data_IF_639993390469
#
_entry.id   IF_639993390469
#
_cell.length_a   1.000
_cell.length_b   1.000
_cell.length_c   1.000
_cell.angle_alpha   90.00
_cell.angle_beta   90.00
_cell.angle_gamma   90.00
#
_symmetry.space_group_name_H-M   'P 1'
#
loop_
_entity.id
_entity.type
_entity.pdbx_description
1 polymer ?
#
# COMPACT_ATOMS: atom_id res chain seq x y z
N UNK A 1 33.26 10.47 6.04
CA UNK A 1 33.68 11.18 7.50
C UNK A 1 32.82 9.59 8.31
N UNK A 2 33.33 9.97 9.84
CA UNK A 2 32.84 8.80 10.70
C UNK A 2 32.95 9.65 11.96
N UNK A 3 32.42 8.75 12.85
CA UNK A 3 31.94 9.58 14.16
C UNK A 3 32.71 8.70 15.12
N UNK A 4 33.20 8.90 16.44
CA UNK A 4 33.96 7.78 17.04
C UNK A 4 33.27 8.47 18.51
N UNK A 5 33.68 6.81 19.41
CA UNK A 5 33.11 7.38 20.68
C UNK A 5 33.61 8.48 21.55
N UNK A 6 33.48 9.06 22.49
CA UNK A 6 33.52 10.23 23.48
C UNK A 6 34.37 9.50 24.91
N UNK A 7 33.78 8.38 24.54
CA UNK A 7 34.09 7.67 25.99
C UNK A 7 33.09 8.29 27.35
N UNK A 8 32.60 9.26 27.06
CA UNK A 8 32.00 10.21 28.02
C UNK A 8 29.95 10.02 28.21
N UNK A 9 29.32 8.68 27.14
CA UNK A 9 28.14 8.76 26.68
C UNK A 9 28.28 7.46 26.05
N UNK A 10 26.92 6.52 26.45
CA UNK A 10 26.77 4.98 25.56
C UNK A 10 26.15 5.90 24.58
N UNK A 11 25.49 6.67 23.78
CA UNK A 11 25.20 7.27 22.54
C UNK A 11 26.49 7.26 21.70
N UNK A 12 26.01 7.38 21.09
CA UNK A 12 27.30 7.11 19.15
C UNK A 12 26.47 8.91 19.19
N UNK A 13 27.72 9.65 18.62
CA UNK A 13 27.96 11.36 18.77
C UNK A 13 27.43 11.15 16.98
N UNK A 14 26.78 12.04 16.37
CA UNK A 14 26.64 12.06 15.22
C UNK A 14 27.78 12.50 14.76
N UNK A 15 27.93 11.60 13.45
CA UNK A 15 29.22 12.07 12.44
C UNK A 15 29.17 13.48 11.98
N UNK A 16 30.21 14.30 12.01
CA UNK A 16 30.33 15.01 11.37
C UNK A 16 29.55 15.23 9.73
N UNK A 17 29.21 16.59 9.12
CA UNK A 17 28.17 16.72 8.23
C UNK A 17 29.60 16.48 6.96
N UNK A 18 29.22 15.89 6.25
CA UNK A 18 30.12 15.34 4.65
C UNK A 18 30.34 16.88 4.20
N UNK A 19 31.21 17.33 3.42
CA UNK A 19 31.75 18.59 2.92
C UNK A 19 30.56 19.01 2.08
N UNK A 20 30.05 20.34 1.92
CA UNK A 20 29.44 20.47 0.65
C UNK A 20 30.08 20.13 -1.01
N UNK A 21 28.79 19.70 -1.54
CA UNK A 21 28.82 19.46 -3.16
C UNK A 21 29.42 18.25 -3.03
N UNK A 22 29.59 17.16 -1.76
CA UNK A 22 29.93 15.78 -1.82
C UNK A 22 28.76 15.16 -2.26
N UNK A 23 28.49 14.30 -3.43
CA UNK A 23 27.86 13.19 -3.99
C UNK A 23 26.94 12.64 -2.67
N UNK A 24 25.97 12.41 -2.65
CA UNK A 24 25.40 11.27 -1.95
C UNK A 24 23.82 11.06 -2.93
N UNK A 25 22.99 10.40 -1.82
CA UNK A 25 21.78 9.48 -2.70
C UNK A 25 21.51 9.72 -4.10
N UNK A 26 21.10 9.34 -5.34
CA UNK A 26 20.41 9.57 -6.12
C UNK A 26 20.83 10.80 -7.06
N UNK A 27 21.94 11.17 -7.08
CA UNK A 27 23.12 11.80 -7.72
C UNK A 27 23.24 13.66 -7.12
N UNK A 28 22.36 12.93 -5.60
CA UNK A 28 22.12 14.38 -4.77
C UNK A 28 23.37 15.06 -4.44
N UNK A 29 23.87 16.52 -3.70
CA UNK A 29 24.69 16.47 -3.25
C UNK A 29 24.36 17.20 -1.89
N UNK A 30 25.51 16.84 -1.10
CA UNK A 30 25.20 17.53 0.77
C UNK A 30 25.56 18.77 0.34
N UNK A 31 24.57 19.58 1.32
CA UNK A 31 24.89 20.71 1.57
C UNK A 31 24.19 20.89 3.21
N UNK A 32 25.19 21.48 3.99
CA UNK A 32 25.21 21.65 5.54
C UNK A 32 24.72 20.49 6.32
N UNK A 33 25.10 19.35 5.90
CA UNK A 33 25.30 18.45 6.23
C UNK A 33 24.18 17.26 6.21
N UNK A 34 23.08 18.20 5.06
CA UNK A 34 21.67 17.08 4.28
C UNK A 34 21.89 16.72 2.83
N UNK A 35 21.51 15.91 3.00
CA UNK A 35 21.61 15.36 1.28
C UNK A 35 20.39 16.15 0.31
N UNK A 36 20.82 17.29 -0.19
CA UNK A 36 19.89 17.91 -1.58
C UNK A 36 19.63 16.98 -2.78
N UNK A 37 18.43 16.64 -3.32
CA UNK A 37 18.23 15.69 -4.06
C UNK A 37 18.56 16.83 -5.64
N UNK A 38 18.96 15.54 -6.44
CA UNK A 38 19.56 16.19 -7.77
C UNK A 38 19.09 17.36 -8.14
N UNK A 39 17.47 17.51 -8.76
CA UNK A 39 16.61 18.82 -9.26
C UNK A 39 16.92 19.92 -8.48
N UNK A 40 16.98 19.96 -7.20
CA UNK A 40 17.00 20.88 -6.59
C UNK A 40 18.85 21.84 -6.39
N UNK A 41 19.06 20.85 -7.12
CA UNK A 41 20.77 20.58 -7.15
C UNK A 41 20.94 21.99 -8.44
N UNK A 42 19.76 21.82 -8.90
CA UNK A 42 19.86 22.49 -10.49
C UNK A 42 18.76 23.41 -10.56
N UNK A 43 18.81 23.92 -8.91
CA UNK A 43 17.38 25.34 -9.33
C UNK A 43 16.13 24.89 -9.75
N UNK A 44 15.81 23.65 -9.69
CA UNK A 44 14.35 22.74 -10.37
C UNK A 44 13.95 22.25 -8.88
N UNK A 45 12.43 21.36 -9.13
CA UNK A 45 12.31 20.84 -7.68
C UNK A 45 11.76 19.11 -8.21
N UNK A 46 12.20 18.28 -7.27
CA UNK A 46 11.93 16.66 -7.88
C UNK A 46 10.40 16.57 -7.90
N UNK A 47 10.22 15.88 -8.64
CA UNK A 47 9.12 15.45 -8.92
C UNK A 47 8.56 13.73 -9.39
N UNK A 48 7.77 13.40 -9.79
CA UNK A 48 6.69 12.32 -10.17
C UNK A 48 6.38 12.13 -11.80
N UNK A 49 6.70 11.35 -13.13
CA UNK A 49 5.94 11.56 -14.10
C UNK A 49 4.87 11.40 -13.94
N UNK A 50 4.25 11.29 -14.64
CA UNK A 50 2.57 11.02 -15.07
C UNK A 50 3.08 9.63 -15.76
N UNK A 51 3.69 9.84 -17.20
CA UNK A 51 3.91 8.63 -18.20
C UNK A 51 4.38 7.26 -17.44
N UNK A 52 3.52 6.49 -17.87
CA UNK A 52 4.45 4.80 -16.63
C UNK A 52 5.64 4.92 -17.64
N UNK A 53 6.05 5.18 -18.88
CA UNK A 53 6.96 4.60 -19.36
C UNK A 53 8.17 5.53 -18.81
N UNK A 54 7.52 6.95 -17.91
CA UNK A 54 8.91 8.30 -17.72
C UNK A 54 8.56 7.79 -15.98
N UNK A 55 7.64 6.84 -15.47
CA UNK A 55 7.42 7.17 -13.98
C UNK A 55 8.57 6.72 -13.18
N UNK A 56 9.50 5.67 -13.50
CA UNK A 56 10.71 4.99 -13.08
C UNK A 56 12.20 5.92 -13.63
N UNK A 57 12.13 7.29 -14.51
CA UNK A 57 13.12 7.99 -14.63
C UNK A 57 13.18 9.29 -13.54
N UNK A 58 14.20 9.70 -13.23
CA UNK A 58 13.95 10.78 -12.70
C UNK A 58 13.93 12.43 -13.45
N UNK A 59 12.42 12.39 -11.75
CA UNK A 59 11.79 13.47 -12.93
C UNK A 59 12.19 15.02 -12.32
N UNK A 60 11.98 16.22 -13.00
CA UNK A 60 12.07 17.34 -12.05
C UNK A 60 11.31 18.49 -13.01
N UNK A 61 10.69 19.69 -12.55
CA UNK A 61 9.85 20.89 -12.64
C UNK A 61 10.53 21.74 -12.54
N UNK A 62 10.02 22.42 -13.21
CA UNK A 62 10.58 24.20 -12.45
C UNK A 62 10.17 24.78 -11.77
N UNK A 63 8.62 25.09 -11.60
CA UNK A 63 7.84 25.42 -10.35
C UNK A 63 6.85 24.68 -10.05
N UNK A 64 6.23 24.59 -8.87
CA UNK A 64 5.16 23.50 -8.47
C UNK A 64 3.95 23.69 -9.62
N UNK A 65 3.94 24.81 -10.67
CA UNK A 65 2.93 24.68 -10.96
C UNK A 65 2.99 24.05 -12.82
N UNK A 66 4.51 23.93 -12.30
CA UNK A 66 4.70 23.21 -14.22
C UNK A 66 4.95 22.03 -14.13
N UNK A 67 4.62 21.30 -15.58
CA UNK A 67 4.70 20.09 -15.32
C UNK A 67 5.76 18.91 -15.47
N UNK A 68 5.97 17.94 -14.81
CA UNK A 68 7.20 16.84 -14.81
C UNK A 68 7.71 16.60 -16.30
N UNK A 69 8.92 16.72 -16.11
CA UNK A 69 9.26 16.13 -17.49
C UNK A 69 10.56 15.46 -17.16
N UNK A 70 11.25 14.03 -17.83
CA UNK A 70 11.99 13.44 -17.27
C UNK A 70 13.26 14.29 -17.53
N UNK A 71 14.82 14.02 -16.70
CA UNK A 71 16.07 14.50 -16.84
C UNK A 71 16.63 13.75 -18.43
N UNK A 72 17.57 14.69 -19.02
CA UNK A 72 18.57 14.36 -19.71
C UNK A 72 19.61 14.48 -19.53
N UNK A 73 20.64 13.11 -19.73
CA UNK A 73 20.37 11.68 -19.85
C UNK A 73 19.10 11.22 -18.98
N UNK A 74 18.50 10.23 -19.68
CA UNK A 74 17.46 9.45 -19.13
C UNK A 74 18.48 8.81 -17.94
N UNK A 75 18.36 8.94 -16.87
CA UNK A 75 17.97 8.36 -15.28
C UNK A 75 17.15 7.55 -14.52
N UNK A 76 17.29 6.47 -14.56
CA UNK A 76 16.37 5.13 -14.21
C UNK A 76 17.05 5.08 -12.72
N UNK A 77 15.04 5.11 -12.23
CA UNK A 77 15.66 5.08 -10.40
C UNK A 77 15.80 3.81 -9.58
N UNK A 78 15.83 3.45 -9.19
CA UNK A 78 16.56 2.25 -8.36
C UNK A 78 15.26 1.26 -8.12
N UNK A 79 15.66 0.05 -7.70
CA UNK A 79 14.17 -0.95 -7.49
C UNK A 79 13.70 -0.56 -6.31
N UNK A 80 12.87 -0.85 -6.19
CA UNK A 80 11.82 0.12 -4.75
C UNK A 80 11.44 1.33 -4.79
N UNK A 81 11.90 2.19 -5.56
CA UNK A 81 11.21 3.93 -5.66
C UNK A 81 9.94 3.77 -6.03
N UNK A 82 9.24 4.24 -5.37
CA UNK A 82 7.93 5.11 -5.29
C UNK A 82 7.32 5.31 -6.76
N UNK A 83 6.22 4.40 -7.38
CA UNK A 83 5.63 5.32 -8.72
C UNK A 83 4.22 5.65 -8.63
N UNK A 84 3.54 6.31 -9.89
CA UNK A 84 2.71 6.66 -9.93
C UNK A 84 1.17 5.76 -9.27
N UNK A 85 2.07 4.59 -9.59
CA UNK A 85 0.73 3.30 -9.15
C UNK A 85 1.50 2.20 -8.54
N UNK A 86 2.65 1.81 -8.16
CA UNK A 86 3.25 1.43 -7.41
C UNK A 86 4.90 1.06 -7.21
N UNK A 87 5.50 0.37 -7.46
CA UNK A 87 7.25 0.54 -7.29
C UNK A 87 7.72 0.47 -8.58
N UNK A 88 8.97 0.92 -8.49
CA UNK A 88 9.99 1.05 -9.78
C UNK A 88 10.91 -0.73 -9.50
N UNK A 89 10.77 -1.36 -10.83
CA UNK A 89 11.43 -2.91 -11.36
C UNK A 89 12.03 -2.38 -12.33
N UNK A 90 13.17 -2.76 -12.00
CA UNK A 90 14.00 -3.09 -13.53
C UNK A 90 13.31 -1.65 -14.20
N UNK A 91 13.73 -0.41 -13.87
CA UNK A 91 12.65 0.59 -14.80
C UNK A 91 11.87 0.97 -15.00
N UNK A 92 10.77 -0.07 -14.79
CA UNK A 92 9.39 0.21 -15.19
C UNK A 92 8.44 0.66 -14.21
N UNK A 93 7.03 0.79 -14.04
CA UNK A 93 6.51 1.02 -12.81
C UNK A 93 5.55 -0.20 -12.75
N UNK A 94 5.53 -1.32 -11.69
CA UNK A 94 4.70 -2.34 -11.56
C UNK A 94 3.83 -1.80 -10.26
N UNK A 95 2.63 -2.28 -10.38
CA UNK A 95 1.48 -1.51 -9.66
C UNK A 95 1.57 -2.60 -8.53
N UNK A 96 1.96 -2.19 -7.61
CA UNK A 96 1.13 -2.72 -6.31
C UNK A 96 -0.32 -3.24 -6.43
N UNK A 97 -0.49 -4.37 -6.54
CA UNK A 97 -2.47 -4.51 -6.23
C UNK A 97 -2.02 -3.71 -4.79
N UNK A 98 -3.12 -3.04 -4.50
CA UNK A 98 -3.55 -2.22 -3.34
C UNK A 98 -4.37 -3.79 -2.84
N UNK A 99 -3.83 -4.64 -1.97
CA UNK A 99 -4.95 -5.42 -1.25
C UNK A 99 -5.94 -4.94 -1.03
N UNK A 100 -7.41 -5.44 -1.68
CA UNK A 100 -8.69 -4.97 -1.46
C UNK A 100 -8.77 -5.39 0.42
N UNK A 101 -7.76 -5.82 0.67
CA UNK A 101 -8.55 -6.29 2.53
C UNK A 101 -7.71 -4.80 3.33
N UNK A 102 -6.62 -3.91 2.99
CA UNK A 102 -6.55 -2.41 3.77
C UNK A 102 -7.95 -1.88 3.39
N UNK A 103 -8.97 -1.82 2.61
CA UNK A 103 -10.34 -1.26 2.05
C UNK A 103 -10.62 -2.21 2.89
N UNK A 104 -10.92 -3.35 3.33
CA UNK A 104 -12.25 -3.99 3.86
C UNK A 104 -11.61 -4.12 5.66
N UNK A 105 -10.76 -4.03 6.01
CA UNK A 105 -10.17 -3.39 7.63
C UNK A 105 -10.87 -2.43 7.83
N UNK A 106 -10.62 -0.93 6.83
CA UNK A 106 -11.21 0.06 7.16
C UNK A 106 -12.83 -0.25 7.85
N UNK A 107 -13.06 -0.90 6.84
CA UNK A 107 -14.49 -1.19 6.92
C UNK A 107 -15.33 -1.78 8.03
N UNK A 108 -14.45 -2.71 8.64
CA UNK A 108 -14.75 -3.65 9.73
C UNK A 108 -14.08 -2.97 11.09
N UNK A 109 -12.88 -1.94 11.29
CA UNK A 109 -12.79 -0.88 11.93
C UNK A 109 -13.58 -0.07 12.33
N UNK A 110 -14.63 0.62 11.52
CA UNK A 110 -15.75 1.54 11.66
C UNK A 110 -16.56 0.70 12.63
N UNK A 111 -17.00 -0.26 12.32
CA UNK A 111 -18.08 -0.83 13.27
C UNK A 111 -17.95 -1.25 15.16
N UNK A 112 -18.11 -0.04 15.65
CA UNK A 112 -18.11 0.54 16.97
C UNK A 112 -18.64 -1.14 17.30
N UNK A 113 -18.36 -1.83 18.25
CA UNK A 113 -19.39 -2.89 19.18
C UNK A 113 -19.61 -2.78 20.63
N UNK A 114 -19.27 -1.71 20.69
CA UNK A 114 -20.30 -0.93 21.79
C UNK A 114 -22.09 -0.48 21.21
N UNK A 115 -21.44 0.39 20.29
CA UNK A 115 -23.25 0.43 19.54
C UNK A 115 -23.65 -0.81 18.77
N UNK A 116 -23.29 -2.07 18.62
CA UNK A 116 -23.71 -3.11 17.59
C UNK A 116 -24.32 -3.68 18.93
N UNK A 117 -23.31 -4.03 20.47
CA UNK A 117 -24.08 -4.29 21.09
C UNK A 117 -25.51 -3.90 22.53
N UNK A 118 -25.07 -2.74 22.06
CA UNK A 118 -26.38 -2.25 22.47
C UNK A 118 -27.75 -2.56 21.49
N UNK A 119 -27.06 -2.08 20.09
CA UNK A 119 -28.46 -2.27 19.23
C UNK A 119 -29.17 -3.62 19.32
N UNK A 120 -28.34 -4.60 19.56
CA UNK A 120 -28.52 -5.95 19.66
C UNK A 120 -29.41 -6.34 20.77
N UNK A 121 -29.18 -5.76 21.94
CA UNK A 121 -30.00 -5.69 23.37
C UNK A 121 -31.26 -4.72 23.40
N UNK A 122 -31.08 -3.95 22.47
CA UNK A 122 -32.47 -3.10 22.40
C UNK A 122 -33.53 -3.28 20.80
N UNK A 123 -33.32 -4.51 20.41
CA UNK A 123 -33.95 -5.17 19.27
C UNK A 123 -34.03 -6.72 19.58
N UNK A 124 -33.78 -7.04 21.00
CA UNK A 124 -33.60 -8.57 20.81
C UNK A 124 -34.11 -9.56 19.96
N UNK A 125 -35.96 -8.91 19.80
CA UNK A 125 -36.51 -9.76 19.30
C UNK A 125 -36.11 -9.84 17.62
N UNK A 126 -35.44 -8.41 17.08
CA UNK A 126 -35.18 -8.48 15.75
C UNK A 126 -34.18 -9.43 15.35
N UNK A 127 -33.08 -9.54 16.46
CA UNK A 127 -32.07 -9.92 16.50
C UNK A 127 -31.94 -11.11 16.05
N UNK A 128 -32.92 -11.85 17.22
CA UNK A 128 -33.08 -13.65 17.02
C UNK A 128 -33.80 -13.94 15.79
N UNK A 129 -34.58 -13.24 15.28
CA UNK A 129 -35.02 -13.71 13.69
C UNK A 129 -33.85 -13.20 12.73
N UNK A 130 -33.02 -12.73 13.19
CA UNK A 130 -32.07 -12.43 12.12
C UNK A 130 -30.98 -13.98 11.96
N UNK A 131 -30.72 -13.62 13.38
CA UNK A 131 -29.36 -14.57 13.88
C UNK A 131 -30.27 -15.66 13.54
N UNK A 132 -31.62 -16.32 13.82
CA UNK A 132 -32.11 -17.74 13.46
C UNK A 132 -32.13 -17.85 11.68
N UNK A 133 -32.64 -16.98 10.91
CA UNK A 133 -32.72 -16.91 9.78
C UNK A 133 -31.15 -16.30 9.00
N UNK A 134 -29.99 -16.59 9.73
CA UNK A 134 -28.40 -16.54 8.64
C UNK A 134 -28.13 -18.01 9.53
N UNK A 135 -28.83 -18.83 10.37
CA UNK A 135 -28.33 -20.19 10.19
C UNK A 135 -29.29 -21.26 10.12
N UNK A 136 -30.71 -21.28 9.64
CA UNK A 136 -31.56 -21.82 9.32
C UNK A 136 -31.80 -21.73 8.05
N UNK A 137 -31.61 -20.50 7.10
CA UNK A 137 -31.56 -19.95 5.26
C UNK A 137 -30.28 -21.55 4.76
N UNK A 138 -29.30 -21.04 5.28
CA UNK A 138 -28.31 -22.02 5.13
C UNK A 138 -28.08 -23.26 5.20
N UNK A 139 -28.30 -23.83 6.28
CA UNK A 139 -29.21 -25.07 6.35
C UNK A 139 -30.30 -26.12 5.72
N UNK A 140 -31.33 -25.14 5.38
CA UNK A 140 -32.21 -25.19 4.44
C UNK A 140 -31.32 -25.90 3.23
N UNK A 141 -30.61 -24.65 2.89
CA UNK A 141 -30.09 -24.92 1.20
C UNK A 141 -29.09 -26.37 1.53
N UNK A 142 -28.44 -26.54 2.01
CA UNK A 142 -27.71 -28.08 2.58
C UNK A 142 -28.48 -29.42 2.76
N UNK A 143 -29.71 -28.74 3.34
CA UNK A 143 -30.22 -29.74 3.61
C UNK A 143 -31.24 -30.48 2.38
N UNK A 144 -31.64 -29.11 1.16
CA UNK A 144 -32.23 -29.16 0.00
C UNK A 144 -31.45 -29.66 -1.43
N UNK A 145 -30.09 -29.13 -0.97
CA UNK A 145 -29.27 -29.81 -1.72
C UNK A 145 -28.66 -31.37 -2.00
N UNK A 146 -28.67 -31.77 -0.37
CA UNK A 146 -28.54 -33.33 -0.02
C UNK A 146 -29.46 -34.34 -0.46
N UNK A 147 -30.57 -33.68 -0.37
CA UNK A 147 -32.21 -34.08 -0.41
C UNK A 147 -32.52 -34.85 -2.04
N UNK A 148 -32.34 -33.14 -2.74
CA UNK A 148 -32.20 -33.41 -3.97
C UNK A 148 -31.31 -34.80 -4.74
N UNK A 149 -29.89 -34.76 -4.60
CA UNK A 149 -29.50 -35.97 -4.52
C UNK A 149 -29.46 -37.29 -4.20
N UNK A 150 -29.92 -37.20 -3.39
CA UNK A 150 -30.72 -38.76 -2.66
C UNK A 150 -32.13 -38.77 -3.75
N UNK A 151 -32.83 -38.21 -4.19
CA UNK A 151 -33.62 -38.24 -4.83
C UNK A 151 -32.93 -39.00 -6.72
N UNK A 152 -31.89 -38.19 -7.12
CA UNK A 152 -31.67 -38.46 -8.08
C UNK A 152 -30.56 -39.55 -8.48
N UNK A 153 -30.31 -40.20 -7.11
CA UNK A 153 -29.95 -41.48 -6.77
C UNK A 153 -30.60 -42.50 -6.93
N UNK A 154 -32.10 -42.71 -6.20
CA UNK A 154 -33.26 -43.34 -6.11
C UNK A 154 -33.55 -43.11 -7.82
N UNK A 155 -34.03 -42.26 -8.16
CA UNK A 155 -34.48 -42.20 -9.63
C UNK A 155 -33.26 -42.97 -10.54
N UNK A 156 -32.19 -42.88 -10.63
CA UNK A 156 -31.03 -43.92 -11.41
C UNK A 156 -31.17 -45.32 -10.64
N UNK A 157 -31.22 -45.89 -9.51
CA UNK A 157 -31.71 -47.23 -9.01
C UNK A 157 -32.68 -47.66 -9.66
N UNK A 158 -34.11 -46.66 -9.82
CA UNK A 158 -35.16 -47.11 -10.42
C UNK A 158 -34.99 -47.60 -11.78
N UNK A 159 -34.43 -47.02 -13.07
CA UNK A 159 -33.98 -47.03 -14.24
C UNK A 159 -32.78 -47.94 -14.52
N UNK A 160 -32.14 -48.40 -13.27
CA UNK A 160 -31.34 -50.00 -13.69
C UNK A 160 -32.52 -51.21 -13.69
#
# INVERSE_FOLDING_TARGET
QESRCTGLSSECPRSPPMSDGTGCLERGKCRGGKCVPYCETQGMQSCMCDIIGDACKRCCRMNLNDTCFPVDPPDILPDGTPCIQGFCNKGMCEKTIQDVVERFWDIIEDININKVLQFLRDNIVGTVILVTALIWIPASCVVSYFDRRRLHREEKWRKW
#
